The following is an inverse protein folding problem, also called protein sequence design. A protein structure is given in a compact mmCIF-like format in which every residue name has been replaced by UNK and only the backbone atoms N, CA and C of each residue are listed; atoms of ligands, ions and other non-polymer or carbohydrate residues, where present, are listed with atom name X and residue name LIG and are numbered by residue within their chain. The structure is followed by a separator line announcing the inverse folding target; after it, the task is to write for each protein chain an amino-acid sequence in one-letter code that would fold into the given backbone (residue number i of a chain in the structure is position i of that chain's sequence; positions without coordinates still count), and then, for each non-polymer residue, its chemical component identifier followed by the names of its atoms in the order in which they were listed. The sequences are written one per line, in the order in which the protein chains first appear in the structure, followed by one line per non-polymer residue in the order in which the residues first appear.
data_IF_258081148522
#
_entry.id   IF_258081148522
#
_cell.length_a   1.000
_cell.length_b   1.000
_cell.length_c   1.000
_cell.angle_alpha   90.00
_cell.angle_beta   90.00
_cell.angle_gamma   90.00
#
_symmetry.space_group_name_H-M   'P 1'
#
loop_
_entity.id
_entity.type
_entity.pdbx_description
1 polymer ?
#
# COMPACT_ATOMS: atom_id res chain seq x y z
N UNK A 1 1.30 8.34 3.08
CA UNK A 1 2.25 7.08 4.34
C UNK A 1 2.14 6.90 5.65
N UNK A 2 1.60 7.60 6.40
CA UNK A 2 1.29 7.55 7.57
C UNK A 2 0.10 7.14 8.11
N UNK A 3 -0.57 6.91 9.46
CA UNK A 3 -1.42 6.61 10.03
C UNK A 3 -1.92 5.10 9.26
N UNK A 4 -0.62 4.44 9.31
CA UNK A 4 -1.19 2.96 9.00
C UNK A 4 -0.71 2.11 9.99
N UNK A 5 -0.71 0.74 10.16
CA UNK A 5 -0.21 0.35 11.32
C UNK A 5 0.56 -1.39 10.30
N UNK A 6 1.76 -1.29 10.73
CA UNK A 6 2.68 -2.49 10.29
C UNK A 6 2.96 -2.73 11.80
N UNK A 7 2.72 -4.44 11.51
CA UNK A 7 2.98 -5.52 12.50
C UNK A 7 3.87 -6.60 12.24
N UNK A 8 4.68 -7.32 13.20
CA UNK A 8 5.80 -8.22 13.02
C UNK A 8 4.53 -9.28 13.41
N UNK A 9 5.07 -10.60 12.81
CA UNK A 9 5.09 -11.77 12.90
C UNK A 9 5.70 -12.53 13.45
N UNK A 10 5.48 -13.62 14.92
CA UNK A 10 6.84 -14.22 15.32
C UNK A 10 7.68 -14.92 14.31
N UNK A 11 7.58 -15.18 12.96
CA UNK A 11 8.45 -15.69 11.92
C UNK A 11 8.32 -14.77 11.05
N UNK A 12 7.76 -13.92 10.78
CA UNK A 12 8.33 -13.12 9.73
C UNK A 12 7.88 -11.73 10.00
N UNK A 13 8.78 -11.27 9.00
CA UNK A 13 8.60 -9.46 9.22
C UNK A 13 7.41 -8.78 7.97
N UNK A 14 6.88 -7.79 8.16
CA UNK A 14 6.48 -7.07 7.31
C UNK A 14 7.40 -6.30 6.11
N UNK A 15 7.24 -6.50 5.32
CA UNK A 15 8.12 -6.16 3.66
C UNK A 15 7.25 -4.82 3.00
N UNK A 16 7.67 -3.61 2.84
CA UNK A 16 7.18 -2.67 1.98
C UNK A 16 8.15 -2.56 0.94
N UNK A 17 7.98 -2.20 -0.07
CA UNK A 17 8.98 -1.84 -0.83
C UNK A 17 9.15 -0.51 -1.30
N UNK A 18 9.65 -0.31 -2.24
CA UNK A 18 9.94 1.24 -2.35
C UNK A 18 8.90 1.90 -3.50
N UNK A 19 8.57 3.49 -2.96
CA UNK A 19 7.41 4.16 -3.94
C UNK A 19 5.73 3.41 -3.49
N UNK A 20 5.23 2.76 -2.55
CA UNK A 20 4.32 2.36 -1.69
C UNK A 20 3.29 3.38 -1.59
N UNK A 21 1.83 3.37 -2.04
CA UNK A 21 1.04 4.33 -1.14
C UNK A 21 0.60 3.62 -0.15
N UNK A 22 0.71 3.90 0.87
CA UNK A 22 -0.70 3.33 2.12
C UNK A 22 -1.62 4.01 2.40
N UNK A 23 -3.01 3.95 2.45
CA UNK A 23 -4.08 4.61 2.72
C UNK A 23 -3.75 4.67 4.30
N UNK A 24 -4.92 5.93 4.34
CA UNK A 24 -5.08 5.73 6.43
C UNK A 24 -5.78 4.12 6.61
N UNK A 25 -5.42 4.01 8.36
CA UNK A 25 -6.02 2.85 8.46
C UNK A 25 -5.85 1.45 7.78
N UNK A 26 -4.79 1.48 6.92
CA UNK A 26 -4.48 0.20 6.68
C UNK A 26 -3.82 -0.69 7.16
N UNK A 27 -4.25 -1.75 7.38
CA UNK A 27 -2.82 -2.60 8.09
C UNK A 27 -2.44 -3.75 7.28
N UNK A 28 -1.13 -3.77 7.67
CA UNK A 28 -0.02 -4.08 7.15
C UNK A 28 0.47 -4.97 7.90
N UNK A 29 0.54 -6.30 7.95
CA UNK A 29 0.33 -7.35 9.27
C UNK A 29 1.80 -8.77 8.22
N UNK A 30 3.15 -8.28 8.40
CA UNK A 30 3.53 -9.28 8.41
C UNK A 30 3.49 -10.31 6.88
N UNK A 31 3.58 -9.51 5.95
CA UNK A 31 3.40 -9.58 4.74
C UNK A 31 4.34 -9.00 3.65
N UNK A 32 4.20 -8.91 2.41
CA UNK A 32 5.31 -8.62 1.66
C UNK A 32 4.50 -7.85 0.49
N UNK A 33 4.96 -6.39 0.33
CA UNK A 33 4.06 -5.39 -0.63
C UNK A 33 5.15 -5.37 -1.41
N UNK A 34 5.83 -5.28 -2.37
CA UNK A 34 6.58 -4.98 -4.09
C UNK A 34 6.46 -3.70 -4.34
N UNK A 35 7.41 -3.53 -4.74
CA UNK A 35 7.09 -1.57 -5.19
C UNK A 35 5.80 -0.98 -5.80
N UNK A 36 5.61 0.19 -5.98
CA UNK A 36 4.82 1.17 -6.34
C UNK A 36 3.43 0.78 -6.21
N UNK A 37 2.89 0.17 -5.22
CA UNK A 37 1.65 -0.38 -4.80
C UNK A 37 1.27 0.64 -4.25
N UNK A 38 -0.38 0.74 -4.02
CA UNK A 38 -1.25 1.24 -3.89
C UNK A 38 -2.10 0.43 -2.80
N UNK A 39 -2.20 0.81 -1.74
CA UNK A 39 -2.66 0.19 -0.46
C UNK A 39 -4.13 1.01 -0.19
N UNK A 40 -5.30 0.43 -0.64
CA UNK A 40 -6.14 1.40 -0.35
C UNK A 40 -6.64 1.40 1.48
N UNK A 41 -7.05 2.67 1.87
CA UNK A 41 -7.95 2.87 3.57
C UNK A 41 -8.51 1.90 3.42
N UNK A 42 -8.18 2.01 4.61
CA UNK A 42 -9.12 0.81 5.82
C UNK A 42 -8.78 -0.76 5.29
N UNK A 43 -7.66 -1.28 3.87
CA UNK A 43 -7.45 -2.67 3.60
C UNK A 43 -6.40 -2.98 4.69
N UNK A 44 -6.66 -4.22 5.25
CA UNK A 44 -6.23 -5.39 5.98
C UNK A 44 -5.36 -6.05 5.01
N UNK A 45 -3.99 -6.68 5.28
CA UNK A 45 -3.45 -7.15 4.84
C UNK A 45 -2.84 -8.16 5.84
N UNK A 46 -2.84 -9.76 5.56
CA UNK A 46 -2.40 -10.46 6.53
C UNK A 46 -1.48 -11.60 6.32
N UNK A 47 -1.00 -12.39 7.08
CA UNK A 47 0.42 -12.80 7.15
C UNK A 47 0.96 -14.03 5.93
N UNK A 48 2.19 -13.57 5.78
CA UNK A 48 2.47 -14.32 4.17
C UNK A 48 1.98 -14.00 3.35
N UNK A 49 1.18 -13.24 3.16
CA UNK A 49 0.53 -12.72 1.75
C UNK A 49 1.40 -11.58 1.24
N UNK A 50 1.65 -12.10 -0.01
CA UNK A 50 2.16 -11.28 -1.30
C UNK A 50 1.80 -10.41 -2.23
N UNK A 51 2.21 -8.90 -2.59
CA UNK A 51 0.90 -8.21 -3.62
C UNK A 51 2.31 -7.99 -4.53
N UNK A 52 1.90 -8.34 -5.81
CA UNK A 52 3.15 -8.28 -6.52
C UNK A 52 3.15 -6.68 -6.91
N UNK A 53 4.40 -6.29 -7.49
CA UNK A 53 4.39 -5.03 -7.78
C UNK A 53 3.56 -4.14 -8.36
N UNK A 54 3.32 -2.72 -8.74
CA UNK A 54 2.45 -2.13 -8.97
C UNK A 54 1.04 -2.53 -9.18
N UNK A 55 0.95 -2.64 -7.92
CA UNK A 55 -0.71 -3.38 -8.19
C UNK A 55 -1.39 -2.58 -7.17
N UNK A 56 -2.69 -2.41 -7.11
CA UNK A 56 -3.72 -1.71 -6.43
C UNK A 56 -5.01 -2.68 -5.04
N UNK A 57 -4.48 -2.92 -4.08
CA UNK A 57 -5.46 -2.89 -3.20
C UNK A 57 -6.47 -2.06 -2.64
N UNK A 58 -7.78 -2.72 -3.10
CA UNK A 58 -8.93 -1.66 -2.81
C UNK A 58 -9.55 -1.80 -1.73
N UNK A 59 -9.96 -0.19 -1.49
CA UNK A 59 -10.70 0.23 0.47
C UNK A 59 -11.33 -0.66 0.97
N UNK A 60 -11.11 -0.83 2.21
CA UNK A 60 -11.35 -1.87 2.62
C UNK A 60 -11.56 -3.45 2.29
N UNK A 61 -10.12 -3.75 1.85
CA UNK A 61 -10.14 -5.02 1.33
C UNK A 61 -9.54 -5.55 2.02
N UNK A 62 -10.00 -6.93 2.50
CA UNK A 62 -9.68 -8.69 3.61
C UNK A 62 -8.74 -9.42 2.68
N UNK A 63 -7.29 -8.87 2.81
CA UNK A 63 -6.25 -10.11 2.14
C UNK A 63 -5.80 -10.92 3.08
N UNK A 64 -6.56 -12.16 2.44
CA UNK A 64 -6.22 -12.99 3.84
C UNK A 64 -4.36 -13.77 3.79
N UNK A 65 -4.40 -14.60 5.20
CA UNK A 65 -2.84 -15.25 4.85
C UNK A 65 -2.99 -15.85 3.41
N UNK A 66 -1.24 -15.88 3.05
CA UNK A 66 -0.97 -16.95 1.79
C UNK A 66 -1.01 -16.28 0.63
N UNK A 67 -2.10 -15.26 0.49
CA UNK A 67 -2.57 -14.55 -0.73
C UNK A 67 -1.79 -14.25 -1.66
N UNK A 68 -1.37 -14.41 -2.87
CA UNK A 68 -0.75 -13.90 -3.77
C UNK A 68 -0.95 -13.34 -5.10
N UNK A 69 -0.44 -12.10 -5.47
CA UNK A 69 -1.19 -11.89 -6.66
C UNK A 69 -0.24 -11.20 -7.63
N UNK A 70 0.13 -11.76 -9.14
CA UNK A 70 1.00 -11.33 -9.64
C UNK A 70 1.39 -9.67 -10.10
N UNK A 71 1.98 -9.17 -10.43
CA UNK A 71 2.59 -7.69 -10.51
C UNK A 71 1.54 -7.14 -11.46
N UNK A 72 0.93 -6.18 -11.35
CA UNK A 72 0.20 -5.50 -12.02
C UNK A 72 -1.11 -5.78 -12.10
N UNK A 73 -1.95 -6.70 -10.95
CA UNK A 73 -3.10 -6.55 -10.31
C UNK A 73 -4.07 -5.40 -9.44
N UNK A 74 -4.99 -5.75 -9.72
CA UNK A 74 -6.20 -5.03 -8.85
C UNK A 74 -7.01 -5.94 -7.87
N UNK A 75 -6.75 -6.03 -6.70
CA UNK A 75 -6.93 -6.78 -5.98
C UNK A 75 -8.39 -6.08 -4.87
N UNK A 76 -9.31 -6.89 -4.69
CA UNK A 76 -10.46 -6.18 -4.23
C UNK A 76 -11.75 -7.44 -3.11
N UNK A 77 -12.59 -6.74 -2.12
CA UNK A 77 -13.00 -7.82 -1.96
C UNK A 77 -12.76 -8.19 -0.10
N UNK A 78 -13.50 -8.65 0.36
CA UNK A 78 -13.36 -9.03 1.51
C UNK A 78 -14.42 -10.87 1.76
N UNK A 79 -13.29 -11.62 1.67
CA UNK A 79 -11.92 -12.16 1.06
C UNK A 79 -12.06 -11.15 -0.08
N UNK A 80 -11.01 -10.90 0.06
CA UNK A 80 -10.30 -9.36 -1.39
C UNK A 80 -9.37 -11.07 -2.28
N UNK A 81 -10.09 -11.06 -3.73
CA UNK A 81 -9.50 -11.97 -5.14
C UNK A 81 -9.13 -10.84 -5.95
N UNK A 82 -8.08 -11.56 -7.08
CA UNK A 82 -8.06 -10.38 -8.13
C UNK A 82 -8.99 -10.36 -9.17
N UNK A 83 -9.45 -8.88 -8.97
CA UNK A 83 -10.46 -8.41 -10.22
C UNK A 83 -9.98 -8.50 -11.59
N UNK A 84 -9.01 -7.84 -11.73
CA UNK A 84 -8.12 -8.12 -13.40
C UNK A 84 -6.81 -7.53 -12.98
N UNK A 85 -6.13 -7.92 -14.32
CA UNK A 85 -5.02 -7.03 -14.66
C UNK A 85 -5.32 -5.66 -14.71
N UNK A 86 -4.25 -4.59 -14.07
CA UNK A 86 -4.40 -3.37 -14.62
C UNK A 86 -3.29 -3.30 -15.66
N UNK A 87 -3.62 -2.13 -16.61
CA UNK A 87 -3.56 -1.40 -17.45
C UNK A 87 -1.92 -0.94 -17.64
N UNK A 88 -1.18 -0.88 -18.78
CA UNK A 88 -0.02 -0.30 -18.55
C UNK A 88 0.08 1.64 -18.34
N UNK A 89 -0.96 1.76 -18.37
CA UNK A 89 -1.07 2.93 -18.00
C UNK A 89 -1.21 3.22 -16.54
N UNK A 90 -2.37 2.52 -16.28
CA UNK A 90 -2.64 2.12 -14.77
C UNK A 90 -1.40 2.39 -13.48
N UNK A 91 -0.53 1.18 -14.31
CA UNK A 91 0.48 0.67 -13.89
C UNK A 91 1.47 2.16 -13.35
N UNK A 92 1.88 2.68 -14.72
CA UNK A 92 2.37 3.82 -14.81
C UNK A 92 2.02 5.12 -13.46
N UNK A 93 0.41 5.20 -13.46
CA UNK A 93 0.05 6.04 -13.14
C UNK A 93 0.32 5.99 -11.27
N UNK A 94 0.65 4.86 -11.09
CA UNK A 94 0.77 5.04 -9.65
C UNK A 94 2.38 5.43 -9.39
N UNK A 95 3.62 5.27 -9.42
CA UNK A 95 4.69 6.09 -9.40
C UNK A 95 4.22 7.42 -9.08
N UNK A 96 4.01 7.77 -9.92
CA UNK A 96 3.38 9.38 -10.35
C UNK A 96 2.96 9.63 -9.59
N UNK A 97 1.81 8.74 -8.57
CA UNK A 97 0.43 8.78 -7.35
C UNK A 97 1.52 9.28 -6.23
N UNK A 98 2.54 8.47 -6.04
CA UNK A 98 3.86 8.44 -5.02
C UNK A 98 4.15 9.23 -5.04
N UNK A 99 5.25 9.55 -6.32
CA UNK A 99 5.65 10.84 -6.08
C UNK A 99 4.84 12.22 -5.73
N UNK A 100 3.87 12.08 -6.18
CA UNK A 100 3.02 13.65 -5.79
C UNK A 100 2.94 13.85 -4.21
N UNK A 101 2.55 12.34 -3.83
CA UNK A 101 2.15 12.38 -2.76
C UNK A 101 3.16 13.17 -1.49
N UNK A 102 4.58 12.26 -1.96
CA UNK A 102 6.00 12.73 -1.18
C UNK A 102 6.33 14.45 -1.23
N UNK A 103 5.83 15.00 -2.78
CA UNK A 103 6.03 16.62 -2.84
C UNK A 103 4.93 17.02 -1.90
N UNK A 104 3.70 16.65 -1.75
CA UNK A 104 2.39 17.18 -0.92
C UNK A 104 3.34 17.11 0.62
N UNK A 105 3.72 15.67 0.70
CA UNK A 105 4.10 15.18 2.23
C UNK A 105 5.50 16.59 2.34
N UNK A 106 6.03 17.30 1.64
CA UNK A 106 7.42 17.61 1.89
C UNK A 106 6.61 19.15 2.29
N UNK A 107 5.65 19.74 1.74
CA UNK A 107 5.18 21.06 1.48
C UNK A 107 4.88 21.25 2.74
N UNK A 108 4.16 20.15 3.18
CA UNK A 108 3.02 20.39 4.29
C UNK A 108 4.60 20.28 5.74
N UNK A 109 5.62 19.44 5.71
CA UNK A 109 6.20 19.21 6.34
C UNK A 109 6.82 20.80 6.22
N UNK A 110 7.27 21.63 5.93
CA UNK A 110 8.02 22.63 5.84
C UNK A 110 7.09 23.89 5.79
N UNK A 111 5.63 23.83 5.56
CA UNK A 111 4.67 24.64 6.82
C UNK A 111 4.69 24.88 7.59
N UNK A 112 4.77 23.53 8.45
CA UNK A 112 4.85 23.14 10.03
C UNK A 112 5.77 23.66 10.55
N UNK A 113 7.15 23.52 10.11
CA UNK A 113 8.33 23.94 10.55
C UNK A 113 8.27 25.44 11.05
N UNK A 114 7.35 26.14 9.41
CA UNK A 114 7.12 27.36 9.91
C UNK A 114 6.70 28.30 10.71
N UNK A 115 5.64 27.67 10.61
CA UNK A 115 4.05 28.09 11.83
C UNK A 115 4.38 27.52 12.99
N UNK A 116 5.87 26.53 13.49
CA UNK A 116 5.83 26.15 14.64
C UNK A 116 5.01 25.08 15.45
N UNK A 117 4.54 24.21 14.14
CA UNK A 117 3.28 23.36 14.59
C UNK A 117 4.22 21.89 15.05
N UNK A 118 3.75 21.08 16.29
CA UNK A 118 4.09 20.06 16.43
C UNK A 118 3.92 18.69 15.54
#
# INVERSE_FOLDING_TARGET
MYKRQVHLADDCDAVIGAWCTIGHAAIVHACTIEDECLIGMGATILDRARIGARSIVGANALVTQDFKCPPGSLVMGAPAKIARALSDKEQAGLRQWAEKYVAVAQAHAARDKSASLV
#
